data_IF_152891066617
#
_entry.id   IF_152891066617
#
_cell.length_a   1.000
_cell.length_b   1.000
_cell.length_c   1.000
_cell.angle_alpha   90.00
_cell.angle_beta   90.00
_cell.angle_gamma   90.00
#
_symmetry.space_group_name_H-M   'P 1'
#
loop_
_entity.id
_entity.type
_entity.pdbx_description
1 polymer ?
#
# COMPACT_ATOMS: atom_id res chain seq x y z
N UNK A 1 10.05 31.19 -67.67
CA UNK A 1 9.41 32.05 -66.71
C UNK A 1 7.92 31.55 -66.62
N UNK A 2 7.50 30.59 -65.44
CA UNK A 2 6.34 30.26 -64.39
C UNK A 2 6.73 28.82 -64.21
N UNK A 3 5.81 28.92 -62.60
CA UNK A 3 5.72 27.13 -62.25
C UNK A 3 7.27 27.26 -61.16
N UNK A 4 7.81 28.55 -60.56
CA UNK A 4 7.86 28.69 -58.92
C UNK A 4 7.28 29.06 -58.08
N UNK A 5 5.92 29.51 -58.49
CA UNK A 5 5.01 30.06 -57.29
C UNK A 5 3.94 29.06 -56.67
N UNK A 6 4.06 27.96 -56.61
CA UNK A 6 3.38 26.67 -55.88
C UNK A 6 4.39 26.29 -54.72
N UNK A 7 5.59 26.32 -55.54
CA UNK A 7 7.15 25.83 -54.65
C UNK A 7 7.08 26.69 -53.23
N UNK A 8 7.03 28.46 -53.07
CA UNK A 8 7.23 29.08 -52.09
C UNK A 8 5.59 29.25 -51.62
N UNK A 9 4.93 28.69 -51.90
CA UNK A 9 3.51 28.51 -51.39
C UNK A 9 3.63 27.48 -49.89
N UNK A 10 4.33 26.48 -51.10
CA UNK A 10 4.77 25.05 -50.08
C UNK A 10 5.75 25.76 -48.81
N UNK A 11 6.30 26.37 -49.09
CA UNK A 11 7.60 26.55 -48.18
C UNK A 11 6.82 27.38 -46.95
N UNK A 12 5.97 28.60 -47.92
CA UNK A 12 5.51 29.60 -46.57
C UNK A 12 4.55 28.52 -45.69
N UNK A 13 3.77 27.62 -46.07
CA UNK A 13 2.64 26.70 -45.34
C UNK A 13 3.86 25.90 -44.82
N UNK A 14 4.55 25.44 -44.63
CA UNK A 14 5.63 24.93 -43.91
C UNK A 14 6.23 25.59 -42.98
N UNK A 15 6.94 26.79 -43.36
CA UNK A 15 7.45 27.70 -42.50
C UNK A 15 6.37 27.84 -41.07
N UNK A 16 4.84 28.11 -41.69
CA UNK A 16 4.18 28.47 -40.86
C UNK A 16 3.64 27.74 -40.02
N UNK A 17 3.69 26.88 -40.27
CA UNK A 17 3.16 25.43 -39.46
C UNK A 17 4.22 24.84 -38.95
N UNK A 18 5.47 25.37 -38.51
CA UNK A 18 6.67 25.33 -37.49
C UNK A 18 6.85 26.46 -36.66
N UNK A 19 5.69 27.38 -36.30
CA UNK A 19 5.57 28.19 -34.97
C UNK A 19 3.89 26.94 -34.66
N UNK A 20 3.84 26.62 -33.62
CA UNK A 20 5.00 26.58 -32.27
C UNK A 20 5.49 25.12 -31.39
N UNK A 21 6.75 24.76 -31.75
CA UNK A 21 7.09 24.01 -31.06
C UNK A 21 7.25 25.16 -29.88
N UNK A 22 6.41 25.55 -28.68
CA UNK A 22 6.69 26.46 -27.56
C UNK A 22 7.25 24.65 -27.05
N UNK A 23 8.78 24.68 -26.52
CA UNK A 23 9.47 24.49 -25.71
C UNK A 23 8.86 24.91 -24.15
N UNK A 24 7.72 24.47 -23.70
CA UNK A 24 7.45 24.62 -22.85
C UNK A 24 8.72 23.75 -22.12
N UNK A 25 9.40 24.73 -21.54
CA UNK A 25 10.65 24.09 -20.39
C UNK A 25 9.46 24.57 -19.51
N UNK A 26 9.01 23.72 -18.96
CA UNK A 26 8.54 24.08 -17.77
C UNK A 26 9.52 24.17 -16.38
N UNK A 27 10.49 25.38 -16.31
CA UNK A 27 11.06 25.86 -15.60
C UNK A 27 10.35 25.12 -13.90
N UNK A 28 10.64 24.27 -13.63
CA UNK A 28 10.07 23.22 -12.19
C UNK A 28 10.33 21.62 -12.50
N UNK A 29 10.01 21.34 -11.13
CA UNK A 29 10.53 19.89 -10.96
C UNK A 29 8.77 18.82 -11.81
N UNK A 30 8.60 18.01 -12.67
CA UNK A 30 7.80 17.64 -12.97
C UNK A 30 6.56 17.23 -12.19
N UNK A 31 5.09 17.26 -12.39
CA UNK A 31 3.85 17.36 -11.69
C UNK A 31 3.18 16.65 -11.89
N UNK A 32 3.23 15.23 -11.17
CA UNK A 32 2.17 14.11 -11.56
C UNK A 32 1.16 14.34 -10.61
N UNK A 33 0.31 13.50 -10.92
CA UNK A 33 -1.34 13.43 -10.30
C UNK A 33 -1.04 12.38 -8.68
N UNK A 34 -1.29 13.27 -7.96
CA UNK A 34 -1.16 12.47 -6.62
C UNK A 34 -1.84 11.31 -6.58
N UNK A 35 -3.15 11.27 -6.92
CA UNK A 35 -4.24 10.43 -6.50
C UNK A 35 -4.41 9.48 -7.61
N UNK A 36 -3.15 9.28 -8.09
CA UNK A 36 -2.43 8.24 -8.95
C UNK A 36 -1.84 7.09 -7.81
N UNK A 37 -0.89 7.55 -7.29
CA UNK A 37 -0.07 6.80 -6.66
C UNK A 37 -0.02 6.54 -5.73
N UNK A 38 0.36 4.71 -5.09
CA UNK A 38 0.46 4.81 -3.42
C UNK A 38 1.62 5.40 -2.94
N UNK A 39 1.90 5.99 -1.76
CA UNK A 39 2.85 6.64 -1.05
C UNK A 39 3.26 5.58 -0.21
N UNK A 40 4.70 5.59 0.30
CA UNK A 40 5.25 4.92 1.10
C UNK A 40 6.20 6.23 1.63
N UNK A 41 6.11 5.79 3.10
CA UNK A 41 6.51 7.22 3.29
C UNK A 41 6.53 8.29 2.70
N UNK A 42 5.89 8.63 2.49
CA UNK A 42 5.75 9.91 1.50
C UNK A 42 5.94 10.33 0.41
N UNK A 43 6.40 9.35 0.30
CA UNK A 43 6.82 9.35 -1.53
C UNK A 43 6.05 7.97 -2.54
N UNK A 44 6.50 8.33 -3.86
CA UNK A 44 5.84 7.00 -4.76
C UNK A 44 6.85 7.05 -5.84
N UNK A 45 7.06 5.70 -6.53
CA UNK A 45 7.39 5.83 -7.75
C UNK A 45 6.68 5.80 -9.19
N UNK A 46 7.25 6.49 -9.86
CA UNK A 46 6.81 6.39 -11.34
C UNK A 46 7.53 6.04 -12.48
N UNK A 47 7.34 5.01 -13.21
CA UNK A 47 8.00 4.74 -14.65
C UNK A 47 7.60 6.04 -15.24
N UNK A 48 8.34 6.29 -16.09
CA UNK A 48 7.83 7.02 -17.49
C UNK A 48 8.00 6.11 -18.46
N UNK A 49 7.51 5.86 -19.71
CA UNK A 49 7.46 4.98 -20.41
C UNK A 49 7.65 6.11 -22.13
N UNK A 50 8.35 5.59 -22.72
CA UNK A 50 8.75 6.28 -24.07
C UNK A 50 8.00 5.11 -24.93
N UNK A 51 6.78 5.78 -25.29
CA UNK A 51 5.71 5.55 -26.71
C UNK A 51 6.85 5.83 -28.26
N UNK A 52 7.39 5.19 -28.73
CA UNK A 52 7.46 5.40 -30.15
C UNK A 52 6.29 5.44 -31.11
N UNK A 53 5.83 6.62 -31.98
CA UNK A 53 4.89 6.67 -32.48
C UNK A 53 4.51 5.40 -33.54
N UNK A 54 5.70 4.51 -33.87
CA UNK A 54 6.07 3.72 -34.68
C UNK A 54 6.19 2.03 -34.64
N UNK A 55 6.58 2.02 -33.39
CA UNK A 55 7.28 0.87 -33.16
C UNK A 55 5.92 0.43 -32.12
N UNK A 56 5.34 -0.62 -31.78
CA UNK A 56 4.38 -1.22 -30.83
C UNK A 56 5.23 -1.89 -29.03
N UNK A 57 6.58 -1.04 -29.18
CA UNK A 57 7.26 -1.37 -28.26
C UNK A 57 7.38 -0.20 -27.48
N UNK A 58 7.07 -0.47 -25.74
CA UNK A 58 6.66 0.68 -25.03
C UNK A 58 8.31 0.35 -24.48
N UNK A 59 9.22 0.96 -24.63
CA UNK A 59 10.58 0.70 -24.09
C UNK A 59 10.29 2.06 -22.79
N UNK A 60 10.83 1.77 -21.65
CA UNK A 60 11.08 1.73 -20.39
C UNK A 60 12.16 3.15 -19.98
N UNK A 61 11.30 3.92 -19.66
CA UNK A 61 12.04 5.23 -19.54
C UNK A 61 12.88 5.78 -18.47
N UNK A 62 13.01 7.09 -17.94
CA UNK A 62 13.27 6.81 -16.33
C UNK A 62 12.24 6.47 -15.57
N UNK A 63 13.09 6.43 -14.44
CA UNK A 63 12.46 6.26 -13.00
C UNK A 63 11.98 7.03 -12.14
N UNK A 64 10.92 8.34 -11.68
CA UNK A 64 10.61 9.20 -10.83
C UNK A 64 10.41 8.98 -9.71
N UNK A 65 10.96 9.42 -8.71
CA UNK A 65 10.40 9.78 -6.81
C UNK A 65 9.94 10.70 -7.09
N UNK A 66 8.54 11.20 -6.55
CA UNK A 66 7.31 11.94 -6.34
C UNK A 66 7.22 12.30 -4.88
N UNK A 67 6.76 13.63 -4.36
CA UNK A 67 6.52 13.38 -2.60
C UNK A 67 4.89 13.60 -3.21
N UNK A 68 3.88 13.30 -1.95
CA UNK A 68 2.14 13.27 -1.94
C UNK A 68 1.64 14.66 -2.91
N UNK A 69 2.66 15.33 -3.04
CA UNK A 69 1.50 16.34 -3.83
C UNK A 69 2.05 16.71 -5.16
N UNK A 70 2.93 15.29 -5.65
CA UNK A 70 2.72 14.90 -6.82
C UNK A 70 4.15 15.77 -7.29
N UNK A 71 5.18 16.30 -6.64
CA UNK A 71 6.09 16.61 -6.95
C UNK A 71 7.22 15.85 -7.34
N UNK A 72 8.36 15.98 -8.70
CA UNK A 72 9.17 15.23 -8.81
C UNK A 72 10.13 15.65 -7.74
N UNK A 73 10.92 14.49 -6.92
CA UNK A 73 12.08 15.09 -6.10
C UNK A 73 13.39 14.15 -6.93
N UNK A 74 13.47 13.56 -7.39
CA UNK A 74 14.72 13.00 -8.48
C UNK A 74 14.20 11.88 -9.13
N UNK A 75 15.57 11.52 -10.35
CA UNK A 75 14.60 10.93 -11.07
C UNK A 75 16.34 9.88 -11.70
N UNK A 76 16.26 8.94 -11.33
CA UNK A 76 17.09 7.41 -11.55
C UNK A 76 16.51 7.15 -13.15
N UNK A 77 17.68 7.49 -14.13
CA UNK A 77 17.86 7.10 -15.38
C UNK A 77 18.32 5.37 -15.21
N UNK A 78 17.65 4.49 -16.26
CA UNK A 78 18.09 3.54 -16.96
C UNK A 78 17.87 2.68 -15.75
N UNK A 79 16.81 2.57 -14.65
CA UNK A 79 16.26 2.02 -13.47
C UNK A 79 14.59 1.85 -14.15
N UNK A 80 14.50 0.72 -13.53
CA UNK A 80 13.20 -0.35 -13.88
C UNK A 80 12.41 0.13 -12.18
N UNK A 81 10.96 0.20 -12.32
CA UNK A 81 10.40 -0.02 -11.27
C UNK A 81 10.30 -1.29 -10.96
N UNK A 82 10.68 -2.06 -11.26
CA UNK A 82 11.06 -3.60 -10.41
C UNK A 82 12.48 -4.00 -10.31
N UNK A 83 13.47 -2.59 -10.45
CA UNK A 83 14.71 -2.58 -9.79
C UNK A 83 14.71 -2.07 -8.30
N UNK A 84 13.77 -1.82 -7.98
CA UNK A 84 13.58 -0.99 -6.69
C UNK A 84 12.04 -1.28 -5.68
N UNK A 85 12.34 -1.34 -4.49
CA UNK A 85 11.68 -1.29 -3.55
C UNK A 85 10.63 -0.28 -3.03
N UNK A 86 9.93 -0.49 -2.50
CA UNK A 86 9.26 0.81 -2.21
C UNK A 86 9.56 1.12 -0.87
N UNK A 87 9.20 2.47 -0.59
CA UNK A 87 10.61 3.19 0.74
C UNK A 87 9.57 2.36 1.87
N UNK A 88 10.72 2.43 2.74
CA UNK A 88 10.25 1.98 4.34
C UNK A 88 11.38 2.40 5.44
N UNK A 89 10.96 3.05 6.25
CA UNK A 89 12.46 3.55 7.21
C UNK A 89 13.34 4.65 7.02
N UNK A 90 12.20 5.51 5.46
CA UNK A 90 13.78 6.82 5.13
C UNK A 90 14.40 6.22 4.07
N UNK A 91 14.52 5.06 3.74
CA UNK A 91 15.37 4.29 2.49
C UNK A 91 14.05 3.18 1.60
N UNK A 92 15.23 3.12 0.45
CA UNK A 92 14.60 1.70 -0.57
C UNK A 92 16.23 0.94 -1.30
N UNK A 93 15.45 -0.18 -1.36
CA UNK A 93 16.25 -1.17 -2.14
C UNK A 93 16.24 -0.72 -3.19
N UNK A 94 17.91 -0.63 -3.85
CA UNK A 94 17.79 -0.46 -5.41
C UNK A 94 18.91 -1.43 -6.56
N UNK A 95 18.18 -2.16 -7.45
CA UNK A 95 19.01 -2.74 -8.13
C UNK A 95 19.77 -3.91 -7.62
N UNK A 96 19.53 -4.64 -6.24
CA UNK A 96 19.64 -5.53 -5.50
C UNK A 96 20.69 -5.57 -4.89
N UNK A 97 21.29 -4.30 -4.43
CA UNK A 97 22.63 -4.22 -3.81
C UNK A 97 22.39 -2.96 -3.39
N UNK A 98 21.94 -1.66 -3.90
CA UNK A 98 21.85 -0.15 -2.90
C UNK A 98 21.28 0.14 -2.01
N UNK A 99 21.60 1.18 -1.48
CA UNK A 99 20.19 1.18 -0.64
C UNK A 99 20.68 3.28 -0.40
N UNK A 100 19.28 3.53 -0.89
CA UNK A 100 19.30 5.16 -1.00
C UNK A 100 18.24 5.38 -0.28
N UNK A 101 18.60 7.07 -0.02
CA UNK A 101 17.47 7.49 1.21
C UNK A 101 16.37 8.58 0.31
N UNK A 102 15.38 8.79 0.27
CA UNK A 102 14.04 9.84 -0.23
C UNK A 102 14.97 10.92 -1.16
N UNK A 103 15.80 11.60 -0.85
CA UNK A 103 17.05 12.46 -2.02
C UNK A 103 17.89 11.97 -3.04
N UNK A 104 17.80 10.39 -3.46
CA UNK A 104 18.79 9.65 -3.94
C UNK A 104 20.10 9.58 -3.31
N UNK A 105 20.19 9.99 -2.53
CA UNK A 105 21.56 9.95 -1.83
C UNK A 105 21.86 8.16 -1.15
N UNK A 106 23.26 7.79 -2.22
CA UNK A 106 23.46 6.67 -2.06
C UNK A 106 24.50 6.23 -0.39
N UNK A 107 23.20 5.76 0.08
CA UNK A 107 23.62 5.35 1.95
C UNK A 107 24.79 4.08 1.60
N UNK A 108 24.65 3.06 0.81
CA UNK A 108 25.47 1.79 1.20
C UNK A 108 25.19 0.79 -0.12
N UNK A 109 26.31 0.57 -0.59
CA UNK A 109 26.48 -0.42 -1.51
C UNK A 109 27.05 -1.86 -0.43
N UNK A 110 25.50 -2.75 -0.76
CA UNK A 110 26.00 -3.88 0.24
C UNK A 110 27.15 -5.10 -0.19
N UNK A 111 26.81 -4.92 -1.50
CA UNK A 111 27.76 -6.07 -2.35
C UNK A 111 29.60 -5.32 -1.83
N UNK A 112 29.78 -4.76 -2.06
CA UNK A 112 31.19 -3.85 -1.74
C UNK A 112 31.15 -4.07 -0.42
N UNK A 113 30.49 -3.46 0.29
CA UNK A 113 30.73 -3.78 1.63
C UNK A 113 30.78 -4.71 2.71
N UNK A 114 29.58 -5.63 2.37
CA UNK A 114 29.53 -7.08 2.99
C UNK A 114 29.78 -8.47 2.31
N UNK A 115 30.00 -8.13 0.85
CA UNK A 115 30.25 -9.22 -0.14
C UNK A 115 28.46 -9.89 -0.08
N UNK A 116 27.57 -9.30 -0.03
CA UNK A 116 26.26 -9.85 -0.08
C UNK A 116 25.47 -9.01 -0.95
N UNK A 117 24.41 -9.98 -1.62
CA UNK A 117 23.68 -9.30 -2.74
C UNK A 117 22.04 -9.07 -2.18
N UNK A 118 21.57 -8.26 -2.32
CA UNK A 118 19.96 -8.13 -2.11
C UNK A 118 18.92 -9.12 -2.50
N UNK A 119 17.94 -9.76 -1.96
CA UNK A 119 17.21 -10.57 -2.22
C UNK A 119 16.01 -9.44 -2.37
N UNK A 120 15.42 -8.66 -3.45
CA UNK A 120 14.06 -7.99 -4.24
C UNK A 120 12.79 -9.13 -4.20
N UNK A 121 11.84 -8.66 -3.41
CA UNK A 121 10.36 -9.76 -3.39
C UNK A 121 9.98 -8.63 -4.50
N UNK A 122 8.83 -9.25 -5.57
CA UNK A 122 8.06 -8.36 -6.36
C UNK A 122 6.85 -8.36 -5.53
N UNK A 123 6.31 -6.89 -5.20
CA UNK A 123 4.88 -6.68 -4.55
C UNK A 123 3.66 -7.40 -5.41
N UNK A 124 3.03 -8.12 -5.47
CA UNK A 124 1.62 -8.70 -6.00
C UNK A 124 0.57 -8.11 -6.03
N UNK A 125 0.01 -6.67 -6.43
CA UNK A 125 -0.92 -5.87 -6.38
C UNK A 125 -2.22 -7.04 -6.88
N UNK A 126 -3.02 -7.63 -5.40
CA UNK A 126 -3.99 -8.15 -5.67
C UNK A 126 -5.24 -7.27 -6.40
N UNK A 127 -5.47 -7.66 -7.38
CA UNK A 127 -7.00 -6.18 -7.67
C UNK A 127 -8.21 -7.18 -7.30
N UNK A 128 -8.53 -7.18 -5.75
CA UNK A 128 -9.53 -7.80 -5.59
C UNK A 128 -10.16 -8.80 -6.14
N UNK A 129 -10.07 -9.93 -6.95
CA UNK A 129 -10.68 -11.04 -7.73
C UNK A 129 -9.72 -12.16 -7.21
N UNK A 130 -10.76 -13.03 -6.78
CA UNK A 130 -10.03 -14.40 -6.75
C UNK A 130 -9.95 -15.01 -7.80
N UNK A 131 -8.64 -14.92 -8.56
CA UNK A 131 -8.43 -15.35 -9.73
C UNK A 131 -6.89 -15.25 -10.28
N UNK A 132 -6.00 -15.60 -9.28
CA UNK A 132 -4.76 -15.76 -9.57
C UNK A 132 -3.99 -14.17 -10.54
N UNK A 133 -2.65 -14.17 -10.18
CA UNK A 133 -1.80 -13.07 -11.03
C UNK A 133 -2.12 -12.56 -11.82
N UNK A 134 -2.92 -11.27 -12.28
CA UNK A 134 -3.18 -10.43 -13.63
C UNK A 134 -1.18 -10.26 -13.86
N UNK A 135 -0.94 -11.03 -14.98
CA UNK A 135 0.41 -10.89 -15.51
C UNK A 135 1.11 -9.65 -16.29
N UNK A 136 0.18 -8.68 -16.03
CA UNK A 136 0.74 -7.28 -16.25
C UNK A 136 0.52 -6.19 -15.35
N UNK A 137 1.31 -5.59 -14.48
CA UNK A 137 1.37 -4.81 -14.05
C UNK A 137 3.11 -4.60 -13.14
N UNK A 138 3.78 -3.86 -13.46
CA UNK A 138 4.76 -2.94 -13.51
C UNK A 138 4.65 -2.89 -11.76
N UNK A 139 5.03 -3.88 -10.83
CA UNK A 139 5.29 -3.85 -9.61
C UNK A 139 6.27 -3.71 -8.87
N UNK A 140 5.90 -2.52 -8.15
CA UNK A 140 7.58 -1.86 -7.45
C UNK A 140 7.64 -3.64 -6.41
N UNK A 141 8.93 -3.66 -5.67
CA UNK A 141 9.30 -4.24 -4.76
C UNK A 141 8.64 -4.04 -3.38
N UNK A 142 8.58 -5.51 -2.68
CA UNK A 142 8.53 -5.25 -1.05
C UNK A 142 9.34 -5.07 -0.40
N UNK A 143 9.30 -3.96 0.65
CA UNK A 143 10.14 -3.48 1.32
C UNK A 143 9.64 -2.94 2.79
N UNK A 144 10.00 -3.75 3.62
CA UNK A 144 9.03 -3.51 5.27
C UNK A 144 10.68 -2.75 6.03
N UNK A 145 11.36 -2.88 6.05
CA UNK A 145 12.97 -2.55 6.72
C UNK A 145 13.52 -3.81 7.37
N UNK A 146 12.96 -4.81 6.94
CA UNK A 146 14.21 -5.69 6.96
C UNK A 146 15.11 -5.98 5.26
N UNK A 147 15.83 -6.52 5.17
CA UNK A 147 16.79 -6.84 4.34
C UNK A 147 17.38 -7.83 4.50
N UNK A 148 16.57 -9.04 3.49
CA UNK A 148 16.92 -10.12 3.28
C UNK A 148 18.36 -10.02 2.01
N UNK A 149 19.18 -11.06 2.37
CA UNK A 149 20.52 -10.91 1.55
C UNK A 149 21.33 -12.28 1.55
N UNK A 150 21.55 -12.63 0.32
CA UNK A 150 21.93 -14.00 -0.10
C UNK A 150 23.82 -13.94 -0.01
N UNK A 151 24.22 -14.93 0.08
CA UNK A 151 25.69 -15.07 0.25
C UNK A 151 26.17 -16.33 -0.22
N UNK A 152 27.19 -16.42 -0.89
CA UNK A 152 28.08 -17.71 -1.02
C UNK A 152 28.82 -17.76 -0.43
N UNK A 153 28.50 -19.36 0.65
CA UNK A 153 29.84 -19.71 1.61
C UNK A 153 29.82 -21.20 1.59
N UNK A 154 31.05 -21.23 1.11
CA UNK A 154 31.55 -22.49 1.06
C UNK A 154 31.23 -23.08 -0.26
N UNK A 155 30.26 -22.62 -1.33
CA UNK A 155 30.08 -22.86 -2.80
C UNK A 155 28.63 -22.94 -2.27
N UNK A 156 27.61 -22.49 -1.44
CA UNK A 156 26.30 -22.92 -0.78
C UNK A 156 25.67 -21.39 -0.53
N UNK A 157 24.66 -21.26 -1.51
CA UNK A 157 24.05 -20.03 -1.07
C UNK A 157 23.28 -20.14 -0.08
N UNK A 158 23.19 -19.04 0.73
CA UNK A 158 22.61 -18.58 2.40
C UNK A 158 21.97 -17.17 2.13
N UNK A 159 21.01 -17.25 2.93
CA UNK A 159 20.22 -16.14 3.05
C UNK A 159 20.44 -15.80 4.41
N UNK A 160 20.71 -14.34 4.88
CA UNK A 160 20.92 -13.79 6.04
C UNK A 160 19.86 -12.63 6.46
N UNK A 161 19.44 -12.11 7.14
CA UNK A 161 18.83 -10.90 7.34
C UNK A 161 19.59 -9.82 8.17
N UNK A 162 19.13 -8.83 7.35
CA UNK A 162 19.56 -7.28 8.32
C UNK A 162 18.44 -6.66 8.73
N UNK A 163 18.42 -5.49 10.06
CA UNK A 163 18.12 -4.34 9.91
C UNK A 163 17.98 -3.02 9.08
N UNK A 164 17.45 -2.08 9.04
CA UNK A 164 17.51 -0.91 8.20
C UNK A 164 19.13 -0.61 8.75
N UNK A 165 20.03 -0.64 9.81
CA UNK A 165 20.34 -0.12 10.30
C UNK A 165 22.09 -0.44 9.80
N UNK A 166 21.96 -2.27 9.17
CA UNK A 166 22.84 -2.82 8.33
C UNK A 166 23.21 -3.71 9.57
N UNK A 167 22.72 -4.16 10.73
CA UNK A 167 22.76 -5.32 11.79
C UNK A 167 21.99 -6.47 11.65
N UNK A 168 22.57 -7.51 12.00
CA UNK A 168 22.37 -8.75 11.18
C UNK A 168 21.32 -8.88 12.33
N UNK A 169 20.46 -9.35 12.18
CA UNK A 169 19.37 -9.97 13.23
C UNK A 169 19.62 -11.78 13.02
N UNK A 170 19.81 -12.37 11.08
CA UNK A 170 19.97 -13.34 11.44
C UNK A 170 21.22 -13.59 9.83
N UNK A 171 22.04 -13.76 11.03
CA UNK A 171 23.49 -14.06 9.99
C UNK A 171 23.03 -15.40 8.70
N UNK A 172 23.82 -15.35 7.74
CA UNK A 172 23.41 -16.15 6.60
C UNK A 172 23.33 -17.49 6.81
N UNK A 173 22.30 -18.02 6.36
CA UNK A 173 21.88 -19.57 6.87
C UNK A 173 21.24 -20.22 5.73
N UNK A 174 21.15 -21.53 5.56
CA UNK A 174 20.93 -22.51 4.85
C UNK A 174 19.08 -22.54 5.13
N UNK A 175 18.44 -22.34 6.32
CA UNK A 175 17.38 -22.31 7.22
C UNK A 175 16.51 -21.02 6.82
N UNK A 176 17.24 -19.87 6.32
CA UNK A 176 16.32 -18.96 5.55
C UNK A 176 15.87 -18.63 3.99
N UNK A 177 16.56 -19.45 3.33
CA UNK A 177 16.67 -20.04 2.04
C UNK A 177 15.07 -19.64 1.82
N UNK A 178 14.41 -19.33 0.57
CA UNK A 178 13.07 -19.42 0.13
C UNK A 178 11.84 -18.85 1.09
N UNK A 179 12.68 -17.31 1.75
CA UNK A 179 11.82 -16.51 2.04
C UNK A 179 10.65 -16.11 1.56
N UNK A 180 9.53 -15.63 1.84
CA UNK A 180 8.52 -14.89 1.15
C UNK A 180 7.93 -14.06 1.73
N UNK A 181 7.68 -12.75 1.66
CA UNK A 181 7.04 -11.97 2.25
C UNK A 181 5.37 -12.42 2.07
N UNK A 182 5.19 -12.10 3.49
CA UNK A 182 3.42 -12.54 3.82
C UNK A 182 2.80 -11.14 3.56
N UNK A 183 3.07 -10.50 4.96
CA UNK A 183 2.53 -9.43 5.70
C UNK A 183 3.25 -8.85 6.11
N UNK A 184 2.78 -7.44 6.95
CA UNK A 184 3.84 -6.23 7.53
C UNK A 184 4.87 -7.31 8.75
N UNK A 185 6.01 -7.26 8.43
CA UNK A 185 7.15 -7.85 9.08
C UNK A 185 6.94 -9.36 9.40
N UNK A 186 6.11 -10.20 8.67
CA UNK A 186 5.86 -11.49 8.58
C UNK A 186 6.55 -11.95 7.20
N UNK A 187 7.27 -13.61 7.23
CA UNK A 187 7.17 -13.82 5.93
C UNK A 187 6.94 -15.68 6.21
N UNK A 188 6.95 -16.32 5.65
CA UNK A 188 6.67 -17.59 5.00
C UNK A 188 7.93 -18.50 4.52
N UNK A 189 8.01 -19.39 5.21
CA UNK A 189 9.54 -20.53 4.74
C UNK A 189 8.47 -21.44 4.28
N UNK A 190 9.06 -22.30 3.19
CA UNK A 190 8.36 -23.38 2.68
C UNK A 190 8.35 -24.97 3.26
N UNK A 191 9.55 -24.80 4.28
CA UNK A 191 10.29 -26.01 5.18
C UNK A 191 9.87 -25.82 6.60
N UNK A 192 9.88 -24.71 7.05
CA UNK A 192 10.19 -23.64 8.28
C UNK A 192 8.56 -23.43 9.09
N UNK A 193 8.14 -23.29 7.91
CA UNK A 193 6.87 -22.26 8.26
C UNK A 193 6.65 -20.62 8.57
N UNK A 194 5.99 -20.09 9.37
CA UNK A 194 5.96 -18.62 9.71
C UNK A 194 7.10 -18.28 10.70
N UNK A 195 7.29 -16.89 9.74
CA UNK A 195 8.56 -16.52 10.89
C UNK A 195 7.90 -14.36 10.82
N UNK A 196 8.06 -14.68 12.04
CA UNK A 196 8.20 -12.69 12.49
C UNK A 196 9.73 -12.05 12.58
N UNK A 197 9.80 -10.91 11.49
CA UNK A 197 11.31 -10.83 12.12
C UNK A 197 11.59 -9.43 12.87
N UNK A 198 9.91 -9.33 13.68
CA UNK A 198 9.95 -8.32 14.43
C UNK A 198 10.76 -8.87 16.02
N UNK A 199 10.10 -10.19 16.30
CA UNK A 199 10.52 -11.16 17.38
C UNK A 199 11.68 -11.89 17.35
N UNK A 200 12.20 -12.08 16.19
CA UNK A 200 13.28 -12.89 15.20
C UNK A 200 12.86 -14.87 15.82
N UNK A 201 11.64 -14.73 15.64
CA UNK A 201 11.23 -16.39 15.59
C UNK A 201 10.53 -16.94 14.88
N UNK A 202 10.43 -18.41 14.50
CA UNK A 202 9.82 -19.02 13.79
C UNK A 202 8.10 -19.24 14.68
N UNK A 203 6.96 -18.90 13.78
CA UNK A 203 6.03 -19.00 14.60
C UNK A 203 4.64 -20.20 13.79
N UNK A 204 3.46 -20.68 14.46
CA UNK A 204 3.14 -21.51 14.16
C UNK A 204 1.84 -20.59 13.34
N UNK A 205 0.77 -21.51 12.38
CA UNK A 205 -0.18 -20.62 11.34
C UNK A 205 -1.02 -19.57 12.64
N UNK A 206 -1.31 -19.89 13.72
CA UNK A 206 -2.48 -19.30 14.31
C UNK A 206 -2.05 -18.59 15.32
N UNK A 207 -1.17 -18.09 15.41
CA UNK A 207 0.21 -16.85 16.45
C UNK A 207 0.29 -15.96 15.27
N UNK A 208 0.86 -16.39 13.84
CA UNK A 208 0.94 -15.49 12.69
C UNK A 208 -0.68 -14.80 12.00
N UNK A 209 -1.53 -15.35 12.46
CA UNK A 209 -2.73 -14.87 12.07
C UNK A 209 -2.81 -13.61 13.51
N UNK A 210 -2.78 -14.11 14.30
CA UNK A 210 -3.35 -13.39 15.76
C UNK A 210 -1.88 -11.76 14.97
N UNK A 211 -0.95 -11.99 15.29
CA UNK A 211 0.55 -11.10 15.14
C UNK A 211 0.09 -9.93 13.93
N UNK A 212 -0.64 -10.64 12.51
CA UNK A 212 -0.80 -10.32 11.20
C UNK A 212 -2.10 -9.33 11.64
N UNK A 213 -3.18 -9.92 12.16
CA UNK A 213 -4.25 -9.12 12.66
C UNK A 213 -4.17 -7.79 13.31
N UNK A 214 -3.27 -8.12 14.81
CA UNK A 214 -2.83 -7.05 15.20
C UNK A 214 -2.16 -5.48 14.37
N UNK A 215 -1.25 -6.05 13.83
CA UNK A 215 -0.01 -5.06 12.77
C UNK A 215 -1.22 -4.61 11.57
N UNK A 216 -1.90 -5.15 11.08
CA UNK A 216 -3.23 -3.95 9.96
C UNK A 216 -3.54 -2.88 11.16
N UNK A 217 -3.44 -2.64 12.24
CA UNK A 217 -4.33 -1.77 12.90
C UNK A 217 -3.64 -0.98 13.83
N UNK A 218 -2.16 -0.47 13.57
CA UNK A 218 -1.06 0.22 14.32
C UNK A 218 -1.67 1.90 14.90
N UNK A 219 -2.42 2.62 13.94
CA UNK A 219 -2.76 3.50 14.17
C UNK A 219 -3.61 3.37 15.42
N UNK A 220 -5.14 3.55 15.32
CA UNK A 220 -6.15 2.99 16.10
C UNK A 220 -6.19 2.11 17.63
N UNK A 221 -5.07 1.07 17.17
CA UNK A 221 -4.73 -0.01 17.99
C UNK A 221 -6.20 -0.80 18.33
N UNK A 222 -7.27 -0.30 17.67
CA UNK A 222 -8.74 -0.97 17.55
C UNK A 222 -9.19 -1.92 16.63
N UNK A 223 -9.50 -3.20 16.97
CA UNK A 223 -10.09 -4.32 16.02
C UNK A 223 -11.33 -4.04 15.84
N UNK A 224 -11.80 -4.47 14.70
CA UNK A 224 -13.14 -4.82 14.48
C UNK A 224 -13.18 -6.77 14.58
N UNK A 225 -13.88 -7.61 15.32
CA UNK A 225 -13.72 -9.06 14.76
C UNK A 225 -15.34 -9.23 15.06
N UNK A 226 -15.79 -9.93 14.11
CA UNK A 226 -16.92 -10.43 14.05
C UNK A 226 -17.02 -12.28 14.34
N UNK A 227 -17.94 -12.28 15.40
CA UNK A 227 -18.41 -13.85 15.57
C UNK A 227 -18.19 -14.76 14.73
N UNK A 228 -18.03 -15.59 13.85
CA UNK A 228 -18.75 -16.61 13.09
C UNK A 228 -19.53 -18.29 13.94
N UNK A 229 -19.01 -18.34 15.20
CA UNK A 229 -19.61 -18.78 16.17
C UNK A 229 -18.41 -20.02 16.19
N UNK A 230 -18.06 -21.17 16.72
CA UNK A 230 -16.98 -21.85 17.24
C UNK A 230 -15.48 -20.97 17.69
N UNK A 231 -16.14 -20.14 18.35
CA UNK A 231 -14.63 -19.46 18.52
C UNK A 231 -13.62 -18.58 17.03
N UNK A 232 -14.36 -18.89 15.98
CA UNK A 232 -13.98 -18.23 14.69
C UNK A 232 -14.45 -16.94 14.62
N UNK A 233 -13.75 -15.89 14.03
CA UNK A 233 -13.57 -14.94 13.64
C UNK A 233 -13.11 -14.50 12.32
N UNK A 234 -13.76 -13.45 12.10
CA UNK A 234 -13.48 -12.40 11.08
C UNK A 234 -12.91 -11.17 11.58
N UNK A 235 -11.70 -10.40 10.46
CA UNK A 235 -11.37 -9.11 10.56
C UNK A 235 -11.45 -8.55 9.51
N UNK A 236 -11.87 -7.41 9.15
CA UNK A 236 -11.95 -6.47 8.63
C UNK A 236 -11.75 -4.92 8.25
N UNK A 237 -10.64 -4.54 7.90
CA UNK A 237 -10.46 -3.05 7.62
C UNK A 237 -9.88 -2.52 5.75
N UNK A 238 -11.14 -2.02 4.98
CA UNK A 238 -10.77 -1.54 4.05
C UNK A 238 -10.43 -3.31 3.11
N UNK A 239 -9.02 -3.15 2.23
CA UNK A 239 -8.24 -4.09 1.59
C UNK A 239 -8.07 -5.13 2.49
N UNK A 240 -8.21 -5.19 4.19
CA UNK A 240 -7.20 -5.96 4.71
C UNK A 240 -8.47 -6.90 5.12
N UNK A 241 -8.36 -8.46 4.89
CA UNK A 241 -9.24 -9.09 5.75
C UNK A 241 -8.44 -10.30 5.85
N UNK A 242 -9.03 -10.80 7.22
CA UNK A 242 -8.93 -12.59 7.39
C UNK A 242 -9.70 -13.01 8.31
N UNK A 243 -9.05 -14.00 9.17
CA UNK A 243 -9.91 -14.99 9.61
C UNK A 243 -8.89 -15.66 10.70
N UNK A 244 -9.39 -15.52 12.06
CA UNK A 244 -8.25 -16.30 13.02
C UNK A 244 -9.86 -17.16 14.59
N UNK A 245 -9.14 -17.80 14.98
CA UNK A 245 -9.57 -18.28 15.77
C UNK A 245 -9.16 -18.03 17.53
N UNK A 246 -9.65 -17.58 18.21
CA UNK A 246 -9.87 -17.29 19.38
C UNK A 246 -11.03 -17.71 20.30
N UNK A 247 -10.01 -18.11 21.45
CA UNK A 247 -10.25 -19.50 22.24
C UNK A 247 -11.50 -19.04 23.17
N UNK A 248 -11.02 -17.61 23.76
CA UNK A 248 -11.17 -16.57 25.02
C UNK A 248 -12.56 -15.48 24.68
N UNK A 249 -12.85 -15.41 23.62
CA UNK A 249 -13.35 -14.55 23.06
C UNK A 249 -14.54 -14.99 22.51
N UNK A 250 -15.61 -14.27 22.80
CA UNK A 250 -17.21 -14.96 21.66
C UNK A 250 -18.09 -14.22 21.21
N UNK A 251 -17.84 -12.43 21.26
CA UNK A 251 -18.35 -11.45 20.74
C UNK A 251 -18.30 -11.08 19.68
N UNK A 252 -18.95 -10.50 18.66
CA UNK A 252 -18.88 -9.28 17.53
C UNK A 252 -18.38 -8.25 18.46
N UNK A 253 -17.34 -7.43 17.54
CA UNK A 253 -17.35 -6.19 18.68
C UNK A 253 -15.88 -5.55 18.33
N UNK A 254 -15.51 -4.48 18.84
CA UNK A 254 -14.22 -3.64 18.90
C UNK A 254 -13.57 -4.46 20.49
N UNK A 255 -12.15 -4.63 19.71
CA UNK A 255 -11.20 -5.03 20.91
C UNK A 255 -9.92 -3.84 20.62
N UNK A 256 -9.14 -4.45 21.86
CA UNK A 256 -8.31 -3.40 21.54
C UNK A 256 -6.98 -4.57 21.46
N UNK A 257 -5.69 -4.13 21.32
CA UNK A 257 -4.37 -4.91 20.98
C UNK A 257 -4.38 -6.23 22.17
N UNK A 258 -4.78 -5.66 22.99
CA UNK A 258 -4.52 -7.21 24.21
C UNK A 258 -5.47 -8.07 23.97
N UNK A 259 -6.97 -8.08 23.09
CA UNK A 259 -8.12 -8.63 22.65
C UNK A 259 -8.79 -8.05 23.87
N UNK A 260 -8.83 -7.63 24.83
CA UNK A 260 -10.38 -7.00 25.68
C UNK A 260 -11.30 -6.01 24.47
N UNK A 261 -12.14 -7.03 25.43
CA UNK A 261 -13.41 -5.48 24.28
C UNK A 261 -14.07 -4.68 24.66
N UNK A 262 -13.87 -3.76 24.32
CA UNK A 262 -13.69 -2.28 24.23
C UNK A 262 -15.46 -1.97 23.73
N UNK A 263 -16.01 -2.57 22.62
CA UNK A 263 -17.38 -2.37 22.56
C UNK A 263 -18.05 -3.60 21.96
N UNK A 264 -19.39 -3.64 22.96
CA UNK A 264 -19.73 -5.14 22.05
C UNK A 264 -21.14 -5.01 21.14
N UNK A 265 -21.11 -5.45 20.29
CA UNK A 265 -22.28 -5.19 18.99
C UNK A 265 -22.79 -6.54 19.20
N UNK A 266 -22.65 -7.81 19.51
CA UNK A 266 -23.19 -8.61 19.52
C UNK A 266 -24.80 -8.47 19.50
N UNK A 267 -25.49 -7.75 19.54
CA UNK A 267 -26.98 -7.12 19.51
C UNK A 267 -27.39 -6.97 18.35
N UNK A 268 -26.33 -6.79 17.10
CA UNK A 268 -26.81 -6.62 15.91
C UNK A 268 -26.61 -7.66 15.02
N UNK A 269 -27.86 -8.11 14.36
CA UNK A 269 -27.70 -9.48 13.30
C UNK A 269 -26.14 -9.75 12.61
N UNK A 270 -26.16 -8.09 11.88
CA UNK A 270 -24.81 -7.83 10.90
C UNK A 270 -24.18 -6.34 11.32
N UNK A 271 -22.94 -6.37 11.73
CA UNK A 271 -22.46 -5.43 11.67
C UNK A 271 -20.89 -5.40 10.93
N UNK A 272 -20.89 -4.24 10.76
CA UNK A 272 -19.30 -3.97 9.44
C UNK A 272 -19.30 -2.52 9.91
N UNK A 273 -17.33 -2.30 10.25
CA UNK A 273 -16.94 -0.75 9.96
C UNK A 273 -16.92 -0.82 8.26
N UNK A 274 -17.22 0.54 8.45
CA UNK A 274 -16.89 1.40 7.23
C UNK A 274 -15.37 2.02 7.33
N UNK A 275 -15.01 2.91 8.41
CA UNK A 275 -14.08 3.14 8.88
C UNK A 275 -13.20 2.72 10.05
N UNK A 276 -11.50 2.85 9.97
CA UNK A 276 -11.01 2.26 11.55
C UNK A 276 -11.48 3.93 11.74
N UNK A 277 -11.05 3.58 13.35
CA UNK A 277 -11.35 4.83 14.67
C UNK A 277 -10.48 6.31 14.57
N UNK A 278 -11.42 7.22 14.39
CA UNK A 278 -10.46 8.44 13.41
C UNK A 278 -11.20 9.43 14.89
N UNK A 279 -10.14 9.77 15.56
CA UNK A 279 -10.84 10.66 16.85
C UNK A 279 -11.59 10.30 17.75
N UNK A 280 -11.47 8.86 17.91
CA UNK A 280 -12.22 8.26 19.04
C UNK A 280 -14.10 7.63 18.00
N UNK A 281 -13.77 7.95 16.52
CA UNK A 281 -15.24 8.00 16.34
C UNK A 281 -15.09 6.43 15.36
N UNK A 282 -16.42 5.82 15.05
CA UNK A 282 -16.13 4.77 13.83
C UNK A 282 -17.37 4.71 13.17
N UNK A 283 -17.24 4.87 11.87
CA UNK A 283 -17.94 4.86 10.76
C UNK A 283 -18.77 3.18 10.50
N UNK A 284 -20.07 2.98 10.84
CA UNK A 284 -20.65 1.57 11.11
C UNK A 284 -21.51 1.31 10.12
N UNK A 285 -21.51 0.45 9.44
CA UNK A 285 -22.58 -0.47 8.86
C UNK A 285 -23.69 -1.22 9.36
N UNK A 286 -25.03 -1.31 10.03
CA UNK A 286 -25.71 -2.36 10.85
C UNK A 286 -27.33 -2.79 10.55
N UNK A 287 -27.28 -3.38 11.10
CA UNK A 287 -29.20 -4.29 10.76
C UNK A 287 -29.35 -4.33 12.14
N UNK A 288 -30.79 -3.33 12.60
CA UNK A 288 -31.38 -3.86 13.86
C UNK A 288 -32.02 -5.31 13.69
N UNK A 289 -32.44 -6.08 14.82
CA UNK A 289 -33.54 -7.07 15.11
C UNK A 289 -34.60 -7.11 14.00
N UNK A 290 -34.90 -6.27 13.00
CA UNK A 290 -36.27 -6.22 12.31
C UNK A 290 -35.34 -6.44 10.86
N UNK A 291 -34.33 -6.47 10.44
CA UNK A 291 -33.49 -6.47 9.40
C UNK A 291 -33.58 -5.11 8.58
N UNK A 292 -33.97 -4.07 9.07
CA UNK A 292 -33.48 -2.86 9.05
C UNK A 292 -32.12 -2.66 9.13
N UNK A 293 -31.71 -1.86 7.62
CA UNK A 293 -30.12 -1.34 7.78
C UNK A 293 -30.01 -0.18 8.00
N UNK A 294 -29.24 0.14 8.61
CA UNK A 294 -28.40 1.43 8.76
C UNK A 294 -27.06 1.98 8.67
N UNK A 295 -26.78 3.00 8.57
CA UNK A 295 -25.01 3.92 9.00
C UNK A 295 -25.02 4.55 9.96
N UNK A 296 -24.18 4.22 11.08
CA UNK A 296 -24.08 5.19 12.09
C UNK A 296 -22.48 5.61 12.19
N UNK A 297 -22.59 6.59 13.28
CA UNK A 297 -20.74 7.11 13.81
C UNK A 297 -21.27 7.02 15.30
N UNK A 298 -20.64 5.58 15.51
CA UNK A 298 -20.51 5.34 16.95
C UNK A 298 -19.29 5.91 17.75
N UNK A 299 -19.57 6.27 19.55
CA UNK A 299 -17.88 6.39 19.63
C UNK A 299 -17.56 5.08 20.28
N UNK A 300 -15.91 5.17 21.35
CA UNK A 300 -15.97 4.45 22.72
C UNK A 300 -16.51 4.21 23.40
N UNK A 301 -17.55 4.70 23.76
CA UNK A 301 -19.00 4.64 24.45
C UNK A 301 -19.77 4.08 24.48
N UNK A 302 -20.12 3.57 23.06
CA UNK A 302 -21.00 2.79 22.28
C UNK A 302 -21.86 3.68 21.96
N UNK A 303 -22.14 4.76 21.97
CA UNK A 303 -22.96 6.27 21.49
C UNK A 303 -23.03 6.35 20.41
N UNK A 304 -24.37 6.17 19.47
CA UNK A 304 -24.18 6.94 18.17
C UNK A 304 -24.07 8.42 18.57
N UNK A 305 -23.54 8.99 17.49
CA UNK A 305 -23.85 10.64 17.36
C UNK A 305 -24.71 11.10 16.24
N UNK A 306 -24.75 9.84 15.34
CA UNK A 306 -25.74 10.03 14.39
C UNK A 306 -26.39 8.51 14.15
N UNK A 307 -27.38 8.42 13.49
CA UNK A 307 -28.13 6.97 12.40
C UNK A 307 -28.56 7.29 11.48
N UNK A 308 -28.58 6.69 10.63
CA UNK A 308 -29.17 7.12 9.09
C UNK A 308 -29.27 6.02 8.36
N UNK A 309 -30.17 5.94 7.05
CA UNK A 309 -30.51 5.03 6.31
C UNK A 309 -30.30 5.74 4.74
N UNK A 310 -30.15 4.91 3.42
CA UNK A 310 -29.60 5.56 2.26
C UNK A 310 -27.95 5.88 2.54
N UNK A 311 -26.98 5.40 2.90
CA UNK A 311 -25.82 5.77 2.76
C UNK A 311 -25.00 5.47 1.10
N UNK A 312 -24.23 6.38 0.76
CA UNK A 312 -23.63 7.09 -0.36
C UNK A 312 -21.70 6.71 -0.72
N UNK A 313 -21.55 6.93 0.22
CA UNK A 313 -19.94 6.90 0.78
C UNK A 313 -19.26 7.98 1.62
N UNK A 314 -18.05 7.54 1.94
CA UNK A 314 -17.36 8.64 2.65
C UNK A 314 -16.15 8.98 1.93
N UNK A 315 -15.57 10.69 2.55
CA UNK A 315 -14.47 10.79 2.31
C UNK A 315 -13.99 11.19 3.82
N UNK A 316 -12.59 11.82 3.82
CA UNK A 316 -11.94 12.73 4.93
C UNK A 316 -13.25 13.65 5.56
N UNK A 317 -13.55 14.55 4.95
CA UNK A 317 -14.28 15.81 5.26
C UNK A 317 -15.90 15.26 5.66
N UNK A 318 -16.69 14.67 4.88
CA UNK A 318 -17.97 14.00 5.04
C UNK A 318 -18.69 13.04 4.63
N UNK A 319 -19.58 12.15 5.21
CA UNK A 319 -20.53 10.82 5.14
C UNK A 319 -21.43 11.63 4.39
N UNK A 320 -21.86 10.75 3.62
CA UNK A 320 -22.91 11.23 2.14
C UNK A 320 -24.19 9.98 2.21
N UNK A 321 -25.59 10.59 2.20
CA UNK A 321 -26.54 9.86 1.89
C UNK A 321 -27.44 10.60 1.06
N UNK A 322 -28.36 9.95 0.74
CA UNK A 322 -29.23 10.36 -0.09
C UNK A 322 -30.02 11.63 -0.35
N UNK A 323 -30.16 12.07 1.02
CA UNK A 323 -30.87 13.14 1.22
C UNK A 323 -30.03 14.74 1.77
N UNK A 324 -28.97 13.91 2.48
CA UNK A 324 -27.89 14.34 3.19
C UNK A 324 -26.84 14.89 3.62
N UNK A 325 -25.85 15.17 3.87
CA UNK A 325 -24.13 14.53 4.45
C UNK A 325 -23.80 15.53 5.74
N UNK A 326 -23.20 14.22 6.54
CA UNK A 326 -22.97 14.42 8.11
C UNK A 326 -21.88 14.91 8.23
N UNK A 327 -21.01 15.79 8.65
CA UNK A 327 -19.44 15.62 9.24
C UNK A 327 -19.21 15.26 10.07
N UNK A 328 -17.96 14.32 10.26
CA UNK A 328 -17.52 13.59 11.54
C UNK A 328 -17.59 13.73 12.87
N UNK A 329 -18.11 15.11 12.93
CA UNK A 329 -19.29 15.50 14.25
C UNK A 329 -20.14 15.20 14.51
N UNK A 330 -20.95 15.03 13.50
CA UNK A 330 -22.38 14.49 13.25
C UNK A 330 -23.34 16.18 13.28
N UNK A 331 -22.83 17.06 12.43
CA UNK A 331 -23.75 17.86 12.05
C UNK A 331 -24.18 17.31 10.70
N UNK A 332 -25.80 17.28 10.62
CA UNK A 332 -26.17 17.16 9.30
C UNK A 332 -26.34 18.22 8.68
N UNK A 333 -25.92 18.17 7.04
CA UNK A 333 -26.35 19.07 6.38
C UNK A 333 -27.00 18.73 5.20
N UNK A 334 -28.07 19.86 5.14
CA UNK A 334 -29.54 19.22 3.34
C UNK A 334 -28.41 19.34 2.57
N UNK A 335 -28.67 18.25 1.22
CA UNK A 335 -28.04 18.79 0.12
C UNK A 335 -29.23 19.67 -0.68
N UNK A 336 -29.03 20.82 -0.86
CA UNK A 336 -29.95 21.54 -1.87
C UNK A 336 -30.90 20.70 -2.29
N UNK A 337 -31.50 19.92 -3.13
CA UNK A 337 -32.18 19.79 -4.31
C UNK A 337 -31.74 21.00 -5.49
N UNK A 338 -30.91 20.54 -6.31
CA UNK A 338 -30.85 20.75 -7.60
C UNK A 338 -32.10 20.49 -8.37
#
# INVERSE_FOLDING_TARGET
>A
MKNKLPVYILLIFILLFVSACEKNEQEGPRKFNPNKHEYHDGVAWVQIYDSHLFDSYTTYGDLICIDEDGVELFCMPDVNICQVSNFSNGIALVDGKYIIDKSAKLIHNLEKELGVTIEMFPRYKYDGFPGGPTKDTNSECYFDGFIFVTQEIEGVEMTGMLNSNLEWIVEPTAQFKDMKPKDNYLYYNGIMGYYDALTNEFIDEDEYRIRHMLRCFPESGIIFLECQGNHKFTYSLGSVQGKIYLENIDKTGFYNRDLDLILDLSEYPSVKPLSDFKSNKCLISFENVREESYVGLINLEGKFIFINTGYLGHDSEKIKFKDCYFDWEGICYKTDNI
#
